data_IF_396207122450
#
_entry.id   IF_396207122450
#
_cell.length_a   1.000
_cell.length_b   1.000
_cell.length_c   1.000
_cell.angle_alpha   90.00
_cell.angle_beta   90.00
_cell.angle_gamma   90.00
#
_symmetry.space_group_name_H-M   'P 1'
#
loop_
_entity.id
_entity.type
_entity.pdbx_description
1 polymer ?
#
# COMPACT_ATOMS: atom_id res chain seq x y z
N UNK A 1 32.49 8.35 -66.36
CA UNK A 1 32.27 9.59 -66.23
C UNK A 1 31.61 10.40 -67.54
N UNK A 2 30.63 11.30 -67.04
CA UNK A 2 30.12 11.84 -67.90
C UNK A 2 28.35 12.18 -67.91
N UNK A 3 27.82 12.76 -67.48
CA UNK A 3 26.31 13.54 -66.56
C UNK A 3 25.63 13.77 -67.68
N UNK A 4 24.40 13.73 -67.44
CA UNK A 4 23.14 14.90 -67.62
C UNK A 4 22.07 13.76 -68.86
N UNK A 5 21.20 13.79 -68.13
CA UNK A 5 19.82 15.09 -66.89
C UNK A 5 18.78 15.92 -68.27
N UNK A 6 17.85 14.94 -68.21
CA UNK A 6 16.07 15.58 -68.27
C UNK A 6 15.95 16.37 -69.23
N UNK A 7 14.77 16.58 -69.77
CA UNK A 7 13.90 17.77 -70.17
C UNK A 7 12.36 17.61 -70.80
N UNK A 8 11.42 16.71 -70.00
CA UNK A 8 10.34 17.42 -70.28
C UNK A 8 9.01 17.93 -69.01
N UNK A 9 8.25 18.87 -69.30
CA UNK A 9 7.77 19.78 -68.60
C UNK A 9 7.00 20.23 -67.71
N UNK A 10 7.09 20.73 -67.10
CA UNK A 10 6.11 21.70 -66.10
C UNK A 10 5.05 22.08 -67.28
N UNK A 11 3.56 22.54 -66.39
CA UNK A 11 3.08 22.69 -65.18
C UNK A 11 1.62 22.22 -65.01
N UNK A 12 1.37 22.16 -63.79
CA UNK A 12 -0.04 21.99 -63.35
C UNK A 12 0.09 22.83 -61.59
N UNK A 13 0.80 23.11 -60.95
CA UNK A 13 1.61 23.40 -59.84
C UNK A 13 0.36 24.76 -59.28
N UNK A 14 0.01 25.44 -60.14
CA UNK A 14 -0.90 26.27 -59.24
C UNK A 14 -2.37 26.39 -59.45
N UNK A 15 -3.13 25.37 -59.97
CA UNK A 15 -4.40 24.89 -59.91
C UNK A 15 -4.48 23.88 -58.59
N UNK A 16 -3.47 22.78 -58.14
CA UNK A 16 -3.64 22.52 -57.40
C UNK A 16 -3.26 22.84 -56.01
N UNK A 17 -2.63 24.21 -56.06
CA UNK A 17 -1.93 24.67 -54.68
C UNK A 17 -3.69 25.60 -54.29
N UNK A 18 -4.43 26.01 -55.45
CA UNK A 18 -6.19 26.22 -54.93
C UNK A 18 -6.94 25.75 -53.78
N UNK A 19 -6.73 24.20 -54.62
CA UNK A 19 -7.59 23.72 -54.03
C UNK A 19 -7.12 22.75 -52.89
N UNK A 20 -6.10 22.96 -52.60
CA UNK A 20 -5.46 22.44 -51.00
C UNK A 20 -5.55 23.25 -50.28
N UNK A 21 -5.84 25.02 -50.22
CA UNK A 21 -5.99 25.76 -49.24
C UNK A 21 -7.41 26.05 -49.01
N UNK A 22 -8.12 25.49 -49.49
CA UNK A 22 -9.96 25.41 -48.98
C UNK A 22 -10.37 24.58 -48.18
N UNK A 23 -9.15 23.02 -48.71
CA UNK A 23 -9.31 21.84 -47.90
C UNK A 23 -8.55 21.84 -46.55
N UNK A 24 -7.56 22.48 -46.38
CA UNK A 24 -7.09 22.96 -45.09
C UNK A 24 -8.11 23.97 -44.39
N UNK A 25 -8.85 24.94 -44.38
CA UNK A 25 -9.45 25.63 -43.56
C UNK A 25 -10.94 24.89 -42.82
N UNK A 26 -11.37 23.99 -43.50
CA UNK A 26 -12.31 23.18 -43.20
C UNK A 26 -11.88 22.12 -41.89
N UNK A 27 -10.49 21.76 -42.07
CA UNK A 27 -10.30 20.49 -40.84
C UNK A 27 -10.09 20.83 -39.50
N UNK A 28 -10.33 22.29 -39.04
CA UNK A 28 -10.12 23.10 -37.44
C UNK A 28 -11.39 22.85 -36.66
N UNK A 29 -12.41 22.34 -36.76
CA UNK A 29 -13.64 22.60 -35.40
C UNK A 29 -14.38 21.43 -35.57
N UNK A 30 -14.06 20.46 -35.38
CA UNK A 30 -14.21 19.22 -35.22
C UNK A 30 -13.29 18.15 -34.13
N UNK A 31 -13.06 18.89 -33.02
CA UNK A 31 -12.42 18.71 -31.62
C UNK A 31 -12.94 18.54 -30.28
N UNK A 32 -14.08 18.97 -30.18
CA UNK A 32 -14.74 18.97 -29.15
C UNK A 32 -16.10 18.31 -28.89
N UNK A 33 -16.14 16.93 -29.22
CA UNK A 33 -17.59 16.24 -28.44
C UNK A 33 -17.13 15.33 -27.66
N UNK A 34 -17.18 15.35 -26.47
CA UNK A 34 -17.16 14.70 -25.47
C UNK A 34 -18.38 13.52 -25.04
N UNK A 35 -18.52 12.51 -26.64
CA UNK A 35 -19.68 11.79 -26.75
C UNK A 35 -19.36 10.40 -26.58
N UNK A 36 -19.59 9.57 -25.34
CA UNK A 36 -19.97 8.19 -25.46
C UNK A 36 -19.00 7.26 -25.56
N UNK A 37 -18.70 6.72 -24.02
CA UNK A 37 -18.79 5.43 -23.41
C UNK A 37 -18.68 4.57 -24.80
N UNK A 38 -16.89 4.14 -24.87
CA UNK A 38 -16.42 2.31 -25.41
C UNK A 38 -16.51 1.27 -24.37
N UNK A 39 -17.51 1.05 -24.70
CA UNK A 39 -17.37 -0.17 -23.81
C UNK A 39 -16.27 -0.76 -23.57
N UNK A 40 -15.80 -1.53 -22.27
CA UNK A 40 -14.95 -2.08 -21.72
C UNK A 40 -14.77 -3.57 -23.16
N UNK A 41 -13.35 -3.03 -23.57
CA UNK A 41 -12.67 -4.06 -24.31
C UNK A 41 -11.83 -5.24 -23.54
N UNK A 42 -12.96 -6.10 -22.79
CA UNK A 42 -12.32 -7.24 -21.66
C UNK A 42 -11.13 -7.65 -22.33
N UNK A 43 -9.79 -6.77 -22.36
CA UNK A 43 -8.30 -7.59 -22.38
C UNK A 43 -8.28 -8.80 -21.61
N UNK A 44 -8.65 -9.45 -22.09
CA UNK A 44 -7.98 -11.29 -21.28
C UNK A 44 -6.90 -11.02 -20.91
N UNK A 45 -6.16 -9.89 -20.30
CA UNK A 45 -5.03 -10.49 -19.46
C UNK A 45 -4.85 -11.20 -18.54
N UNK A 46 -4.13 -12.36 -19.18
CA UNK A 46 -3.93 -13.67 -18.54
C UNK A 46 -3.46 -13.24 -16.95
N UNK A 47 -4.69 -13.34 -16.21
CA UNK A 47 -4.67 -13.41 -14.69
C UNK A 47 -3.85 -14.48 -14.34
N UNK A 48 -2.24 -14.03 -14.67
CA UNK A 48 -1.55 -14.51 -13.65
C UNK A 48 -2.10 -14.36 -12.06
N UNK A 49 -2.70 -14.51 -11.46
CA UNK A 49 -3.45 -14.15 -10.31
C UNK A 49 -1.70 -14.22 -9.59
N UNK A 50 -1.42 -12.75 -9.70
CA UNK A 50 -0.27 -12.44 -8.64
C UNK A 50 -0.82 -13.28 -7.17
N UNK A 51 0.42 -14.19 -7.17
CA UNK A 51 1.05 -14.75 -5.75
C UNK A 51 0.41 -13.94 -4.86
N UNK A 52 -0.60 -13.53 -3.83
CA UNK A 52 -0.69 -12.67 -2.92
C UNK A 52 0.77 -13.45 -1.79
N UNK A 53 1.59 -12.66 -1.54
CA UNK A 53 2.81 -13.62 -0.37
C UNK A 53 2.15 -13.92 0.70
N UNK A 54 2.78 -15.16 1.12
CA UNK A 54 1.62 -15.63 2.09
C UNK A 54 2.16 -14.77 3.48
N UNK A 55 1.52 -14.28 4.30
CA UNK A 55 1.72 -13.86 5.65
C UNK A 55 2.15 -14.43 6.35
N UNK A 56 3.65 -14.06 6.69
CA UNK A 56 4.42 -14.35 7.65
C UNK A 56 4.43 -15.10 8.76
N UNK A 57 3.27 -14.80 9.32
CA UNK A 57 2.32 -15.05 10.43
C UNK A 57 2.44 -13.87 11.85
N UNK A 58 2.31 -13.98 13.03
CA UNK A 58 2.35 -13.26 13.59
C UNK A 58 3.87 -12.76 13.97
N UNK A 59 3.76 -11.38 14.46
CA UNK A 59 5.45 -11.01 14.12
C UNK A 59 5.68 -11.20 15.81
N UNK A 60 5.40 -12.09 16.63
CA UNK A 60 6.22 -12.50 17.72
C UNK A 60 6.49 -14.00 17.95
N UNK A 61 7.21 -14.50 18.84
CA UNK A 61 7.70 -14.96 19.26
C UNK A 61 7.92 -15.48 21.16
N UNK A 62 7.69 -16.53 21.72
CA UNK A 62 7.67 -16.83 22.82
C UNK A 62 9.05 -16.21 23.80
N UNK A 63 10.13 -16.30 23.22
CA UNK A 63 11.27 -16.02 23.50
C UNK A 63 12.74 -15.81 22.87
N UNK A 64 14.01 -15.02 22.96
CA UNK A 64 14.61 -14.30 22.52
C UNK A 64 15.29 -15.05 21.30
N UNK A 65 15.46 -16.39 21.47
CA UNK A 65 16.41 -17.14 20.57
C UNK A 65 15.23 -17.44 19.25
N UNK A 66 14.02 -17.72 19.42
CA UNK A 66 13.58 -17.51 18.43
C UNK A 66 12.31 -16.41 17.93
N UNK A 67 13.03 -15.60 18.80
CA UNK A 67 12.28 -14.03 18.57
C UNK A 67 13.75 -13.80 17.28
N UNK A 68 15.12 -14.36 17.42
CA UNK A 68 16.38 -13.54 16.69
C UNK A 68 16.02 -14.54 15.49
N UNK A 69 15.68 -15.60 15.41
CA UNK A 69 15.95 -16.35 14.31
C UNK A 69 14.74 -15.88 13.35
N UNK A 70 13.39 -15.60 14.19
CA UNK A 70 12.71 -14.90 13.15
C UNK A 70 12.44 -13.84 12.70
N UNK A 71 13.49 -12.84 12.90
CA UNK A 71 13.47 -11.55 12.63
C UNK A 71 14.97 -11.94 11.73
N UNK A 72 15.82 -12.17 11.55
CA UNK A 72 16.64 -12.52 10.86
C UNK A 72 15.73 -13.01 9.04
N UNK A 73 14.85 -13.94 9.54
CA UNK A 73 14.75 -14.87 8.07
C UNK A 73 13.12 -14.24 7.91
N UNK A 74 12.62 -13.37 8.30
CA UNK A 74 11.52 -12.42 8.07
C UNK A 74 11.68 -11.26 7.83
N UNK A 75 13.14 -10.52 7.94
CA UNK A 75 13.31 -9.34 7.79
C UNK A 75 12.78 -8.18 8.08
N UNK A 76 11.75 -8.53 9.24
CA UNK A 76 11.26 -7.65 10.17
C UNK A 76 11.14 -7.53 11.95
N UNK A 77 11.04 -6.84 12.61
CA UNK A 77 10.63 -6.66 13.54
C UNK A 77 9.86 -7.91 14.37
N UNK A 78 10.73 -8.42 15.31
CA UNK A 78 9.81 -9.54 16.40
C UNK A 78 9.77 -9.44 17.35
N UNK A 79 8.34 -9.57 18.54
CA UNK A 79 8.17 -9.22 19.68
C UNK A 79 8.37 -10.85 20.55
N UNK A 80 9.23 -10.17 21.42
CA UNK A 80 9.53 -11.34 22.69
C UNK A 80 8.80 -11.42 23.59
N UNK A 81 7.60 -12.33 23.63
CA UNK A 81 6.36 -12.33 24.14
C UNK A 81 6.34 -12.35 25.69
N UNK A 82 7.27 -13.69 26.05
CA UNK A 82 7.52 -13.81 27.24
C UNK A 82 8.35 -12.69 28.28
N UNK A 83 8.65 -11.56 27.84
CA UNK A 83 9.63 -10.01 28.05
C UNK A 83 8.44 -9.30 28.37
N UNK A 84 7.39 -9.46 27.90
CA UNK A 84 5.80 -8.29 28.15
C UNK A 84 6.00 -7.88 29.38
N UNK A 85 6.15 -7.08 29.62
CA UNK A 85 5.90 -6.17 31.06
C UNK A 85 3.98 -5.32 30.68
N UNK A 86 3.27 -4.62 32.10
CA UNK A 86 2.20 -3.86 31.94
C UNK A 86 2.75 -2.66 31.10
N UNK A 87 4.16 -2.21 31.13
CA UNK A 87 4.27 -1.24 30.52
C UNK A 87 5.49 -1.54 29.74
N UNK A 88 5.82 -2.48 28.84
CA UNK A 88 7.45 -2.45 28.04
C UNK A 88 6.96 -3.52 27.09
N UNK A 89 6.98 -3.02 26.27
CA UNK A 89 7.27 -4.28 24.31
C UNK A 89 9.06 -4.87 24.25
N UNK A 90 9.43 -5.79 24.55
CA UNK A 90 10.93 -6.01 24.07
C UNK A 90 10.68 -6.39 22.89
N UNK A 91 11.87 -6.15 21.91
CA UNK A 91 11.50 -6.81 20.38
C UNK A 91 12.90 -6.93 19.66
N UNK A 92 12.99 -7.71 19.22
CA UNK A 92 13.98 -8.39 18.00
C UNK A 92 14.21 -7.93 16.54
N UNK A 93 15.08 -6.91 16.53
CA UNK A 93 15.13 -6.64 14.83
C UNK A 93 15.93 -7.18 13.67
N UNK A 94 15.53 -7.08 12.92
CA UNK A 94 16.11 -7.92 11.84
C UNK A 94 17.91 -7.46 12.11
N UNK A 95 18.37 -6.78 12.17
CA UNK A 95 19.80 -6.47 12.00
C UNK A 95 20.73 -7.71 13.38
N UNK A 96 19.67 -7.65 13.79
CA UNK A 96 19.86 -8.39 15.51
C UNK A 96 20.09 -7.62 16.90
N UNK A 97 19.55 -6.44 16.85
CA UNK A 97 19.50 -5.62 17.68
C UNK A 97 18.48 -6.14 18.63
N UNK A 98 18.59 -5.52 19.68
CA UNK A 98 17.14 -5.87 20.38
C UNK A 98 16.69 -3.89 21.04
N UNK A 99 15.44 -3.88 20.74
CA UNK A 99 14.73 -2.71 21.27
C UNK A 99 13.56 -3.06 22.19
N UNK A 100 13.65 -1.74 23.25
CA UNK A 100 12.46 -1.90 24.46
C UNK A 100 11.80 -0.72 23.86
N UNK A 101 10.27 -1.05 24.21
CA UNK A 101 9.49 0.05 23.77
C UNK A 101 8.60 0.35 25.45
N UNK A 102 9.30 1.20 25.73
CA UNK A 102 8.57 1.49 27.43
C UNK A 102 7.76 2.74 27.06
N UNK A 103 6.49 2.58 27.91
CA UNK A 103 5.24 3.30 28.62
C UNK A 103 5.15 3.84 30.08
N UNK A 104 5.36 5.54 29.87
CA UNK A 104 4.46 5.95 31.24
C UNK A 104 3.59 5.08 32.00
N UNK A 105 2.91 4.69 31.65
CA UNK A 105 1.69 3.60 32.81
C UNK A 105 1.87 2.42 32.06
N UNK A 106 0.67 1.68 32.80
CA UNK A 106 0.05 0.42 32.35
C UNK A 106 -0.76 0.65 31.09
N UNK A 107 -0.22 -0.18 29.86
CA UNK A 107 -1.26 -0.52 29.39
C UNK A 107 -2.00 -1.11 28.83
N UNK A 108 -1.42 -2.54 29.57
CA UNK A 108 -2.12 -3.77 29.50
C UNK A 108 -1.95 -4.57 30.56
N UNK A 109 -3.32 -5.27 31.17
CA UNK A 109 -2.93 -5.70 32.35
C UNK A 109 -2.54 -7.43 31.95
N UNK A 110 -2.59 -8.18 33.00
CA UNK A 110 -2.47 -9.88 33.13
C UNK A 110 -3.69 -10.23 33.22
N UNK A 111 -4.72 -11.08 32.77
CA UNK A 111 -5.60 -11.37 32.74
C UNK A 111 -5.96 -13.00 32.63
N UNK A 112 -5.77 -13.94 33.68
CA UNK A 112 -5.58 -15.32 33.19
C UNK A 112 -4.12 -15.75 32.78
N UNK A 113 -4.32 -16.03 31.88
CA UNK A 113 -2.12 -16.76 31.53
C UNK A 113 -2.06 -15.14 30.20
N UNK A 114 -3.20 -14.69 29.70
CA UNK A 114 -3.29 -13.38 28.92
C UNK A 114 -2.79 -12.22 29.46
N UNK A 115 -2.34 -11.19 27.93
CA UNK A 115 -2.26 -9.49 28.18
C UNK A 115 -3.80 -9.09 27.86
N UNK A 116 -4.07 -8.60 28.55
CA UNK A 116 -5.43 -7.54 27.71
C UNK A 116 -5.07 -6.09 27.80
N UNK A 117 -5.26 -5.43 26.70
CA UNK A 117 -4.84 -3.82 26.91
C UNK A 117 -6.01 -3.12 27.96
N UNK A 118 -5.49 -1.95 28.33
CA UNK A 118 -6.11 -1.13 29.38
C UNK A 118 -7.68 -0.81 28.54
N UNK A 119 -8.83 -0.55 29.03
CA UNK A 119 -10.13 -0.23 28.37
C UNK A 119 -10.79 0.66 29.39
N UNK A 120 -10.10 2.06 29.57
CA UNK A 120 -10.93 3.10 29.90
C UNK A 120 -12.48 3.15 29.89
N UNK A 121 -13.09 2.46 28.72
CA UNK A 121 -14.37 2.85 28.82
C UNK A 121 -15.09 2.26 30.04
N UNK A 122 -15.94 3.17 30.61
CA UNK A 122 -16.93 3.02 31.39
C UNK A 122 -18.44 2.08 31.15
N UNK A 123 -18.45 1.43 32.19
CA UNK A 123 -20.11 0.64 32.30
C UNK A 123 -20.56 0.73 33.15
N UNK A 124 -22.00 0.15 33.40
CA UNK A 124 -22.53 0.30 34.78
C UNK A 124 -22.70 -1.59 34.56
N UNK A 125 -21.93 -1.91 35.85
CA UNK A 125 -21.39 -3.11 36.07
C UNK A 125 -22.20 -3.46 37.59
N UNK A 126 -23.11 -4.35 37.95
CA UNK A 126 -23.74 -4.62 39.36
C UNK A 126 -23.52 -3.46 40.40
N UNK A 127 -24.27 -2.63 39.73
CA UNK A 127 -24.81 -1.30 40.53
C UNK A 127 -23.39 -0.02 40.49
N UNK A 128 -22.47 -0.54 39.73
CA UNK A 128 -21.42 0.52 40.26
C UNK A 128 -20.87 0.92 38.33
N UNK A 129 -20.15 2.11 38.55
CA UNK A 129 -19.46 2.29 37.51
C UNK A 129 -17.99 1.79 37.40
N UNK A 130 -17.80 0.94 36.22
CA UNK A 130 -16.34 0.74 36.46
C UNK A 130 -15.79 0.94 34.95
N UNK A 131 -14.42 0.78 35.21
CA UNK A 131 -13.77 0.37 33.52
C UNK A 131 -13.82 -0.76 32.80
N UNK A 132 -14.06 -1.44 31.71
CA UNK A 132 -14.15 -2.62 31.22
C UNK A 132 -12.45 -3.41 31.21
N UNK A 133 -11.67 -2.49 31.52
CA UNK A 133 -10.29 -3.22 31.77
C UNK A 133 -9.47 -2.04 32.52
N UNK A 134 -8.97 -2.28 34.01
CA UNK A 134 -8.18 -1.12 34.51
C UNK A 134 -7.34 -2.19 35.25
N UNK A 135 -5.95 -1.81 35.90
CA UNK A 135 -5.25 -1.97 36.89
C UNK A 135 -5.76 -2.03 38.15
N UNK A 136 -6.31 -0.57 38.51
CA UNK A 136 -7.21 0.49 39.43
C UNK A 136 -8.73 -0.43 39.66
N UNK A 137 -9.08 -0.58 40.50
CA UNK A 137 -10.15 -0.36 41.17
C UNK A 137 -10.89 0.94 41.32
N UNK A 138 -12.14 1.32 40.68
CA UNK A 138 -12.51 2.87 40.87
C UNK A 138 -13.55 1.84 42.24
N UNK A 139 -13.54 3.15 43.20
CA UNK A 139 -13.95 3.17 44.53
C UNK A 139 -15.45 3.87 44.34
#
# INVERSE_FOLDING_TARGET
MKRAFLGRPRVSFTRFLGLLLVAVLAVTIVEFTPAGRNAAQAATTPSGGARQPASSGPAERPDLVSAQLAARAEKRRIEVTGQRTESTSTFVNPDGTVTVDSYSGVRRVRRGDGWVDVDATLVLADGKVTPKVAKAGIV
#
